data_IF_966212596259
#
_entry.id   IF_966212596259
#
_cell.length_a   1.000
_cell.length_b   1.000
_cell.length_c   1.000
_cell.angle_alpha   90.00
_cell.angle_beta   90.00
_cell.angle_gamma   90.00
#
_symmetry.space_group_name_H-M   'P 1'
#
loop_
_entity.id
_entity.type
_entity.pdbx_description
1 polymer ?
#
# COMPACT_ATOMS: atom_id res chain seq x y z
N UNK A 1 -1.66 -14.90 -24.73
CA UNK A 1 -1.06 -14.17 -24.00
C UNK A 1 -1.58 -13.67 -22.73
N UNK A 2 -0.84 -14.00 -21.60
CA UNK A 2 -1.68 -13.61 -20.41
C UNK A 2 -1.20 -11.81 -20.71
N UNK A 3 -1.98 -10.90 -20.70
CA UNK A 3 -1.68 -9.33 -20.23
C UNK A 3 -1.83 -9.05 -18.95
N UNK A 4 -1.03 -8.89 -18.38
CA UNK A 4 -0.51 -8.48 -16.87
C UNK A 4 -1.58 -7.22 -16.92
N UNK A 5 -2.11 -6.14 -17.43
CA UNK A 5 -3.24 -5.13 -17.28
C UNK A 5 -4.46 -5.80 -17.92
N UNK A 6 -5.16 -7.16 -17.84
CA UNK A 6 -5.97 -7.30 -19.20
C UNK A 6 -7.35 -7.31 -18.06
N UNK A 7 -8.54 -6.89 -18.77
CA UNK A 7 -10.07 -6.70 -17.83
C UNK A 7 -10.10 -8.10 -17.26
N UNK A 8 -9.57 -9.26 -17.31
CA UNK A 8 -9.97 -10.63 -16.60
C UNK A 8 -9.43 -10.65 -15.41
N UNK A 9 -8.52 -9.74 -14.65
CA UNK A 9 -7.80 -9.40 -13.10
C UNK A 9 -9.05 -9.67 -11.94
N UNK A 10 -9.45 -8.83 -11.89
CA UNK A 10 -10.61 -8.83 -11.01
C UNK A 10 -11.14 -10.32 -10.53
N UNK A 11 -11.75 -11.31 -11.52
CA UNK A 11 -12.00 -11.95 -11.33
C UNK A 11 -11.06 -13.53 -10.94
N UNK A 12 -9.66 -13.27 -11.36
CA UNK A 12 -8.30 -13.68 -11.15
C UNK A 12 -7.93 -14.00 -9.73
N UNK A 13 -8.09 -12.85 -9.26
CA UNK A 13 -7.79 -12.37 -7.43
C UNK A 13 -9.11 -12.60 -6.63
N UNK A 14 -10.33 -12.99 -7.07
CA UNK A 14 -11.59 -13.33 -6.45
C UNK A 14 -10.97 -14.75 -6.28
N UNK A 15 -10.89 -15.01 -7.04
CA UNK A 15 -11.00 -16.41 -7.36
C UNK A 15 -9.56 -16.87 -6.65
N UNK A 16 -8.31 -16.42 -6.58
CA UNK A 16 -7.05 -16.87 -5.88
C UNK A 16 -7.57 -16.60 -4.55
N UNK A 17 -8.32 -15.27 -3.89
CA UNK A 17 -8.56 -14.86 -2.62
C UNK A 17 -9.55 -15.99 -1.86
N UNK A 18 -10.74 -16.26 -2.66
CA UNK A 18 -11.18 -18.18 -2.59
C UNK A 18 -10.20 -18.94 -1.79
N UNK A 19 -9.85 -19.28 -3.09
CA UNK A 19 -8.33 -20.59 -2.96
C UNK A 19 -7.67 -20.65 -1.77
N UNK A 20 -7.37 -19.52 -1.60
CA UNK A 20 -6.64 -18.96 0.08
C UNK A 20 -6.94 -19.44 1.10
N UNK A 21 -8.34 -18.70 1.35
CA UNK A 21 -9.15 -19.35 2.72
C UNK A 21 -9.48 -20.23 2.33
N UNK A 22 -10.02 -20.72 1.42
CA UNK A 22 -10.64 -22.32 1.75
C UNK A 22 -9.99 -23.69 1.61
N UNK A 23 -8.34 -23.65 1.15
CA UNK A 23 -7.51 -24.33 1.55
C UNK A 23 -6.71 -23.52 2.86
N UNK A 24 -6.64 -22.77 3.69
CA UNK A 24 -6.19 -22.63 4.64
C UNK A 24 -4.58 -22.53 4.60
N UNK A 25 -4.28 -21.60 3.57
CA UNK A 25 -2.81 -21.64 2.85
C UNK A 25 -1.87 -20.60 3.70
N UNK A 26 -2.46 -19.42 4.38
CA UNK A 26 -1.94 -19.06 5.79
C UNK A 26 -3.26 -17.95 6.13
N UNK A 27 -2.87 -17.54 7.59
CA UNK A 27 -3.44 -16.38 7.79
C UNK A 27 -3.26 -15.24 8.49
N UNK A 28 -3.87 -14.47 7.57
CA UNK A 28 -3.29 -12.94 7.48
C UNK A 28 -3.98 -12.10 8.57
N UNK A 29 -2.78 -11.84 9.20
CA UNK A 29 -2.85 -11.23 10.83
C UNK A 29 -3.37 -9.64 10.54
N UNK A 30 -2.90 -8.76 9.69
CA UNK A 30 -3.26 -7.78 9.58
C UNK A 30 -2.50 -6.54 8.94
N UNK A 31 -2.99 -5.71 8.60
CA UNK A 31 -2.32 -4.84 7.37
C UNK A 31 -1.80 -3.51 7.96
N UNK A 32 -0.40 -3.22 7.84
CA UNK A 32 -0.31 -2.35 8.41
C UNK A 32 -0.12 -0.99 8.21
N UNK A 33 -0.52 -0.05 9.64
CA UNK A 33 -1.00 1.25 9.22
C UNK A 33 0.08 1.96 10.34
N UNK A 34 0.71 3.41 9.02
CA UNK A 34 2.29 3.36 9.66
C UNK A 34 1.26 5.12 9.83
N UNK A 35 1.57 5.64 11.25
CA UNK A 35 1.71 6.83 12.12
C UNK A 35 3.06 7.56 11.84
N UNK A 36 2.87 8.92 11.21
CA UNK A 36 4.01 9.50 11.57
C UNK A 36 4.18 10.76 12.30
N UNK A 37 4.43 11.20 12.96
CA UNK A 37 4.45 12.85 13.46
C UNK A 37 5.70 13.43 12.77
N UNK A 38 4.80 14.90 12.39
CA UNK A 38 5.33 15.95 11.83
C UNK A 38 5.18 17.35 12.79
N UNK A 39 6.53 17.88 12.61
CA UNK A 39 6.25 19.29 13.39
C UNK A 39 4.89 20.18 12.60
N UNK A 40 4.14 20.93 12.95
CA UNK A 40 3.15 21.73 12.75
C UNK A 40 3.40 23.41 12.04
N UNK A 41 5.18 23.13 12.13
CA UNK A 41 5.42 23.89 10.85
C UNK A 41 5.82 23.29 9.72
N UNK A 42 5.55 22.52 9.35
CA UNK A 42 5.66 21.53 8.18
C UNK A 42 5.07 21.41 7.45
N UNK A 43 4.78 21.50 6.30
CA UNK A 43 3.81 21.57 4.92
C UNK A 43 4.20 20.73 4.03
N UNK A 44 2.97 19.98 3.22
CA UNK A 44 3.80 19.59 2.05
C UNK A 44 3.16 17.77 2.49
N UNK A 45 3.57 17.34 3.52
CA UNK A 45 3.91 16.22 3.52
C UNK A 45 2.68 15.29 3.54
N UNK A 46 2.77 14.68 2.66
CA UNK A 46 2.01 13.37 2.49
C UNK A 46 2.02 11.44 2.46
N UNK A 47 1.61 11.43 3.37
CA UNK A 47 1.86 10.02 3.12
C UNK A 47 1.01 9.03 2.39
N UNK A 48 1.56 8.16 1.49
CA UNK A 48 0.79 7.93 0.58
C UNK A 48 0.87 5.98 0.83
N UNK A 49 0.74 4.97 0.49
CA UNK A 49 1.24 3.48 0.03
C UNK A 49 2.78 3.56 0.09
N UNK A 50 2.99 2.64 1.91
CA UNK A 50 4.28 2.67 2.61
C UNK A 50 4.49 1.08 1.92
N UNK A 51 5.28 0.83 1.07
CA UNK A 51 6.04 -0.81 0.99
C UNK A 51 6.94 -0.66 2.07
N UNK A 52 7.98 0.53 2.09
CA UNK A 52 9.15 0.06 2.79
C UNK A 52 9.69 1.67 3.65
N UNK A 53 10.20 1.57 4.45
CA UNK A 53 10.95 2.48 5.44
C UNK A 53 11.00 3.81 4.89
N UNK A 54 11.65 3.62 4.29
CA UNK A 54 12.13 4.92 2.89
C UNK A 54 10.77 5.44 1.87
N UNK A 55 10.17 4.69 1.99
CA UNK A 55 8.83 5.48 0.73
C UNK A 55 7.71 7.01 1.53
N UNK A 56 8.06 6.76 2.74
CA UNK A 56 7.86 8.10 3.86
C UNK A 56 8.26 9.45 3.22
N UNK A 57 9.81 9.26 2.69
CA UNK A 57 10.11 10.91 2.02
C UNK A 57 10.08 10.49 0.66
N UNK A 58 8.74 10.03 -0.18
CA UNK A 58 8.76 10.05 -1.42
C UNK A 58 8.08 11.79 -1.70
N UNK A 59 7.38 12.44 -1.00
CA UNK A 59 7.31 13.97 -1.25
C UNK A 59 8.22 15.08 -0.44
N UNK A 60 8.87 14.90 -0.05
CA UNK A 60 10.37 15.32 0.50
C UNK A 60 10.29 16.30 -0.42
N UNK A 61 10.31 16.85 -1.31
CA UNK A 61 11.06 17.56 -2.50
C UNK A 61 9.51 18.72 -2.31
N UNK A 62 8.55 18.23 -1.95
CA UNK A 62 7.31 19.41 -1.80
C UNK A 62 7.53 19.87 -0.55
N UNK A 63 8.25 19.38 0.23
CA UNK A 63 8.04 19.90 1.62
C UNK A 63 8.48 21.31 2.54
N UNK A 64 7.79 22.01 2.76
CA UNK A 64 7.83 23.39 2.89
C UNK A 64 8.27 23.81 4.94
N UNK A 65 8.88 24.61 5.27
CA UNK A 65 9.03 25.02 6.19
C UNK A 65 8.22 26.82 6.44
N UNK A 66 7.33 26.32 7.38
CA UNK A 66 6.50 27.75 7.50
C UNK A 66 6.93 28.62 8.61
#
# INVERSE_FOLDING_TARGET
RRDPMGPNRLPLYQSFQRLFVERAIAIPLYYPLFTYAVRDNISGVQLSFISQPSDRFRTLADWQIN
#
